data_IF_377199094144
#
_entry.id   IF_377199094144
#
_cell.length_a   1.000
_cell.length_b   1.000
_cell.length_c   1.000
_cell.angle_alpha   90.00
_cell.angle_beta   90.00
_cell.angle_gamma   90.00
#
_symmetry.space_group_name_H-M   'P 1'
#
loop_
_entity.id
_entity.type
_entity.pdbx_description
1 polymer ?
#
# COMPACT_ATOMS: atom_id res chain seq x y z
N UNK A 1 5.59 -6.50 -8.27
CA UNK A 1 4.20 -6.25 -8.15
C UNK A 1 3.37 -7.58 -7.66
N UNK A 2 4.06 -7.99 -6.31
CA UNK A 2 3.09 -9.21 -5.29
C UNK A 2 2.95 -8.63 -3.76
N UNK A 3 3.78 -7.53 -3.44
CA UNK A 3 3.88 -7.31 -2.46
C UNK A 3 2.53 -5.74 -1.83
N UNK A 4 1.90 -5.73 -3.31
CA UNK A 4 1.34 -4.78 -3.10
C UNK A 4 -0.22 -5.76 -3.61
N UNK A 5 -0.35 -6.83 -4.43
CA UNK A 5 -2.00 -7.80 -4.17
C UNK A 5 -1.84 -8.85 -2.81
N UNK A 6 -0.47 -9.03 -2.38
CA UNK A 6 -0.71 -9.52 -0.88
C UNK A 6 -0.92 -8.07 0.36
N UNK A 7 -0.96 -7.14 0.14
CA UNK A 7 -1.50 -5.99 0.63
C UNK A 7 -3.14 -5.35 0.50
N UNK A 8 -3.34 -6.04 -0.58
CA UNK A 8 -4.87 -5.70 -1.23
C UNK A 8 -6.15 -6.03 -0.03
N UNK A 9 -5.81 -7.31 0.34
CA UNK A 9 -6.74 -7.55 1.43
C UNK A 9 -7.07 -6.59 2.79
N UNK A 10 -5.80 -6.40 3.00
CA UNK A 10 -5.73 -5.48 4.53
C UNK A 10 -5.95 -4.36 3.84
N UNK A 11 -5.90 -3.49 2.86
CA UNK A 11 -6.10 -1.89 1.99
C UNK A 11 -7.13 -1.94 1.15
N UNK A 12 -7.75 -3.03 1.37
CA UNK A 12 -9.41 -2.75 0.65
C UNK A 12 -10.39 -2.55 1.98
N UNK A 13 -10.09 -3.03 3.03
CA UNK A 13 -10.52 -3.23 3.82
C UNK A 13 -10.78 -1.10 4.73
N UNK A 14 -9.81 -0.45 4.09
CA UNK A 14 -9.82 0.78 4.44
C UNK A 14 -11.03 2.00 3.33
N UNK A 15 -12.31 1.94 3.94
CA UNK A 15 -12.80 2.44 3.29
C UNK A 15 -12.94 3.71 3.23
N UNK A 16 -12.37 4.48 3.67
CA UNK A 16 -11.48 6.14 3.11
C UNK A 16 -10.38 5.53 2.14
N UNK A 17 -10.43 6.21 0.81
CA UNK A 17 -9.67 6.44 0.02
C UNK A 17 -8.51 7.09 -0.20
N UNK A 18 -8.57 8.45 0.51
CA UNK A 18 -7.36 9.00 0.68
C UNK A 18 -6.58 8.21 1.80
N UNK A 19 -7.36 7.83 2.85
CA UNK A 19 -6.74 7.36 3.82
C UNK A 19 -5.59 5.77 3.18
N UNK A 20 -6.38 5.04 2.54
CA UNK A 20 -5.86 3.75 1.50
C UNK A 20 -4.43 4.05 1.06
N UNK A 21 -5.38 5.30 0.10
CA UNK A 21 -3.66 5.68 -0.43
C UNK A 21 -2.40 6.10 0.16
N UNK A 22 -2.43 6.61 1.01
CA UNK A 22 -1.61 6.97 2.34
C UNK A 22 -1.26 6.06 2.48
N UNK A 23 -1.49 4.78 3.21
CA UNK A 23 -1.27 3.25 3.85
C UNK A 23 -0.08 3.15 2.79
N UNK A 24 -0.31 2.56 1.44
CA UNK A 24 0.12 2.01 -0.19
C UNK A 24 0.75 2.79 0.05
N UNK A 25 1.35 4.24 -0.41
CA UNK A 25 2.27 5.13 -0.52
C UNK A 25 3.32 4.40 0.74
N UNK A 26 3.10 4.76 2.18
CA UNK A 26 3.91 4.11 2.94
C UNK A 26 4.26 2.52 3.01
N UNK A 27 3.62 1.74 2.43
CA UNK A 27 3.80 0.93 2.12
C UNK A 27 5.05 0.71 1.19
N UNK A 28 5.04 1.30 0.07
CA UNK A 28 5.54 1.45 -1.16
C UNK A 28 7.77 2.02 -0.44
N UNK A 29 7.15 3.03 0.28
CA UNK A 29 8.47 3.19 1.07
C UNK A 29 9.50 2.55 1.47
N UNK A 30 8.54 1.05 2.46
CA UNK A 30 9.36 0.47 2.99
C UNK A 30 9.66 -1.33 2.12
N UNK A 31 9.47 -1.01 0.69
CA UNK A 31 9.56 -2.19 -0.04
C UNK A 31 11.11 -1.88 -0.21
N UNK A 32 12.07 -2.95 -0.27
CA UNK A 32 13.84 -2.50 -0.46
C UNK A 32 13.77 -1.71 -2.02
N UNK A 33 14.36 -1.11 -2.53
CA UNK A 33 14.64 -0.43 -3.94
C UNK A 33 13.33 0.45 -4.16
N UNK A 34 12.87 1.73 -2.72
CA UNK A 34 12.04 2.29 -2.91
C UNK A 34 11.54 2.82 -4.16
N UNK A 35 10.65 2.82 -4.32
CA UNK A 35 10.18 3.74 -5.69
C UNK A 35 10.43 5.40 -5.36
N UNK A 36 11.49 5.91 -5.94
CA UNK A 36 11.82 6.95 -6.53
C UNK A 36 11.39 8.00 -7.41
#
# INVERSE_FOLDING_TARGET
MILYAFAAELTEAIHDSALKQQVLARIGQRLPGGLV
#
